data_IF_061978802746
#
_entry.id   IF_061978802746
#
_cell.length_a   1.000
_cell.length_b   1.000
_cell.length_c   1.000
_cell.angle_alpha   90.00
_cell.angle_beta   90.00
_cell.angle_gamma   90.00
#
_symmetry.space_group_name_H-M   'P 1'
#
loop_
_entity.id
_entity.type
_entity.pdbx_description
1 polymer ?
#
# COMPACT_ATOMS: atom_id res chain seq x y z
N UNK A 1 27.74 13.92 11.78
CA UNK A 1 28.28 15.37 11.79
C UNK A 1 28.02 16.76 11.03
N UNK A 2 27.33 16.39 9.68
CA UNK A 2 26.09 17.35 9.23
C UNK A 2 25.12 17.66 10.32
N UNK A 3 24.31 16.71 10.50
CA UNK A 3 22.95 17.16 11.31
C UNK A 3 23.48 17.81 12.50
N UNK A 4 24.15 17.80 12.76
CA UNK A 4 24.36 18.62 14.85
C UNK A 4 24.38 20.36 13.81
N UNK A 5 25.08 20.32 13.25
CA UNK A 5 24.97 21.88 12.25
C UNK A 5 24.02 22.35 11.93
N UNK A 6 23.01 21.65 11.32
CA UNK A 6 21.53 22.15 10.96
C UNK A 6 20.61 22.32 11.87
N UNK A 7 20.72 21.50 13.19
CA UNK A 7 19.94 21.22 14.39
C UNK A 7 20.54 22.74 15.27
N UNK A 8 21.93 23.15 15.27
CA UNK A 8 22.40 24.37 15.93
C UNK A 8 22.00 26.01 14.86
N UNK A 9 21.93 25.56 13.39
CA UNK A 9 21.71 26.47 13.13
C UNK A 9 20.17 27.08 13.28
N UNK A 10 19.11 26.03 13.05
CA UNK A 10 17.77 26.29 13.44
C UNK A 10 17.72 26.76 14.92
N UNK A 11 17.91 26.45 15.70
CA UNK A 11 18.16 26.79 17.36
C UNK A 11 18.68 28.34 17.29
N UNK A 12 19.56 27.81 16.99
CA UNK A 12 20.09 29.89 16.72
C UNK A 12 19.14 30.78 16.06
N UNK A 13 18.73 30.62 15.14
CA UNK A 13 17.34 31.29 14.00
C UNK A 13 16.64 31.54 15.11
N UNK A 14 16.07 30.86 15.83
CA UNK A 14 14.90 30.51 16.71
C UNK A 14 15.41 31.61 18.01
N UNK A 15 16.08 31.45 18.44
CA UNK A 15 16.66 32.04 19.45
C UNK A 15 17.04 34.16 18.89
N UNK A 16 17.46 33.79 17.95
CA UNK A 16 17.95 35.45 17.08
C UNK A 16 16.38 35.79 16.70
N UNK A 17 15.15 35.44 16.17
CA UNK A 17 13.74 35.82 16.51
C UNK A 17 13.66 36.00 17.47
N UNK A 18 13.47 35.26 18.70
CA UNK A 18 12.95 35.80 20.06
C UNK A 18 13.77 36.83 20.73
N UNK A 19 14.95 37.16 20.44
CA UNK A 19 16.04 38.31 20.84
C UNK A 19 15.36 39.62 20.34
N UNK A 20 15.11 39.57 18.62
CA UNK A 20 14.56 40.64 18.13
C UNK A 20 13.00 40.94 18.69
N UNK A 21 12.58 39.89 18.90
CA UNK A 21 11.10 40.32 19.14
C UNK A 21 10.93 41.21 20.73
N UNK A 22 11.97 40.65 21.58
CA UNK A 22 12.03 41.26 22.69
C UNK A 22 12.60 42.50 22.91
N UNK A 23 13.45 43.12 22.26
CA UNK A 23 14.19 44.14 21.33
C UNK A 23 13.07 45.10 21.23
N UNK A 24 12.40 44.83 19.93
CA UNK A 24 11.06 45.61 19.53
C UNK A 24 9.97 45.63 20.51
N UNK A 25 9.77 44.93 21.38
CA UNK A 25 8.56 44.96 22.63
C UNK A 25 9.31 46.19 23.79
N UNK A 26 10.62 46.33 23.49
CA UNK A 26 11.03 47.95 24.50
C UNK A 26 11.66 48.93 23.21
N UNK A 27 11.51 48.79 22.71
CA UNK A 27 11.66 50.06 21.37
C UNK A 27 10.10 51.16 21.59
N UNK A 28 10.27 52.46 21.55
CA UNK A 28 9.61 53.39 21.51
C UNK A 28 9.03 53.58 19.83
N UNK A 29 7.45 54.07 19.74
CA UNK A 29 6.94 53.68 18.97
C UNK A 29 7.53 54.15 16.95
N UNK A 30 8.06 55.30 17.28
CA UNK A 30 8.90 56.07 16.01
C UNK A 30 9.75 55.15 15.49
N UNK A 31 10.68 54.49 16.83
CA UNK A 31 11.80 53.61 16.28
C UNK A 31 11.30 52.14 15.42
N UNK A 32 10.49 51.20 16.21
CA UNK A 32 9.78 50.34 15.71
C UNK A 32 9.59 50.27 14.48
N UNK A 33 8.30 51.00 13.87
CA UNK A 33 8.10 51.31 12.46
C UNK A 33 9.53 51.00 11.64
N UNK A 34 10.32 51.78 11.49
CA UNK A 34 11.54 52.16 10.91
C UNK A 34 12.59 50.62 10.82
N UNK A 35 12.65 49.84 11.96
CA UNK A 35 13.13 48.69 11.88
C UNK A 35 12.80 47.10 11.84
N UNK A 36 11.06 47.78 12.07
CA UNK A 36 9.79 46.55 11.60
C UNK A 36 10.08 46.17 10.03
N UNK A 37 9.91 47.78 9.10
CA UNK A 37 10.29 47.74 7.87
C UNK A 37 11.39 47.13 7.07
N UNK A 38 12.39 47.38 7.95
CA UNK A 38 13.63 46.74 7.73
C UNK A 38 14.10 45.06 7.56
N UNK A 39 13.82 44.87 9.27
CA UNK A 39 13.93 43.65 9.69
C UNK A 39 13.19 42.07 8.50
N UNK A 40 11.60 43.07 8.91
CA UNK A 40 10.65 42.08 8.22
C UNK A 40 10.78 42.18 6.29
N UNK A 41 11.08 42.85 5.75
CA UNK A 41 11.95 42.68 4.31
C UNK A 41 12.92 42.27 4.27
N UNK A 42 14.02 42.40 4.96
CA UNK A 42 15.58 41.40 4.89
C UNK A 42 15.09 39.41 5.49
N UNK A 43 14.65 39.61 6.37
CA UNK A 43 13.69 38.13 6.87
C UNK A 43 12.93 37.57 6.03
N UNK A 44 12.05 38.32 5.45
CA UNK A 44 10.97 38.19 4.49
C UNK A 44 11.18 37.47 3.37
N UNK A 45 12.25 38.07 2.29
CA UNK A 45 13.03 38.07 1.77
C UNK A 45 14.01 36.30 2.21
N UNK A 46 14.67 35.91 2.93
CA UNK A 46 15.39 35.31 3.18
C UNK A 46 14.86 33.86 3.60
N UNK A 47 13.18 34.04 4.34
CA UNK A 47 12.72 33.17 4.50
C UNK A 47 11.75 32.41 3.43
N UNK A 48 11.45 33.72 2.41
CA UNK A 48 10.91 33.31 0.84
C UNK A 48 11.83 32.38 0.20
N UNK A 49 12.79 32.34 -0.18
CA UNK A 49 14.21 32.39 -0.28
C UNK A 49 14.26 30.77 -0.43
N UNK A 50 14.42 30.59 1.43
CA UNK A 50 13.84 28.74 2.06
C UNK A 50 13.17 28.00 1.82
N UNK A 51 11.71 29.22 1.55
CA UNK A 51 10.62 28.26 1.04
C UNK A 51 10.68 27.77 -0.46
N UNK A 52 11.32 28.43 -1.21
CA UNK A 52 11.70 28.34 -2.68
C UNK A 52 12.34 27.39 -3.00
N UNK A 53 13.58 27.32 -1.91
CA UNK A 53 14.39 26.01 -2.02
C UNK A 53 14.06 25.03 -1.57
N UNK A 54 13.20 25.03 -0.54
CA UNK A 54 12.49 23.68 -0.39
C UNK A 54 11.51 23.21 -1.02
N UNK A 55 10.86 23.90 -1.91
CA UNK A 55 9.68 23.58 -2.81
C UNK A 55 10.85 23.38 -4.31
N UNK A 56 11.87 23.31 -4.38
CA UNK A 56 12.47 23.13 -5.86
C UNK A 56 13.27 21.48 -5.70
N UNK A 57 13.80 21.79 -4.11
CA UNK A 57 14.38 20.06 -3.87
C UNK A 57 12.95 19.20 -3.72
N UNK A 58 11.87 19.81 -3.07
CA UNK A 58 10.78 18.57 -2.90
C UNK A 58 9.97 18.12 -4.42
N UNK A 59 9.63 19.07 -5.69
CA UNK A 59 9.74 18.92 -6.80
C UNK A 59 10.62 18.23 -7.68
N UNK A 60 12.10 17.86 -6.54
CA UNK A 60 12.84 17.42 -7.94
C UNK A 60 13.03 16.11 -6.79
N UNK A 61 12.65 16.09 -5.59
CA UNK A 61 12.42 14.10 -5.23
C UNK A 61 11.50 14.12 -5.34
N UNK A 62 10.28 14.33 -5.74
CA UNK A 62 9.20 13.75 -6.44
C UNK A 62 9.32 13.28 -7.86
N UNK A 63 9.95 13.81 -8.67
CA UNK A 63 10.16 13.66 -9.57
C UNK A 63 11.19 12.30 -10.00
N UNK A 64 12.37 12.14 -8.95
CA UNK A 64 12.66 10.92 -8.68
C UNK A 64 12.05 9.85 -8.85
N UNK A 65 11.19 10.37 -7.55
CA UNK A 65 10.22 9.17 -7.17
C UNK A 65 9.76 8.91 -7.97
N UNK A 66 8.87 9.75 -9.14
CA UNK A 66 7.88 8.95 -9.76
C UNK A 66 8.25 8.23 -11.08
N UNK A 67 9.89 8.86 -11.41
CA UNK A 67 10.35 7.67 -12.58
C UNK A 67 11.11 6.74 -11.98
N UNK A 68 11.16 6.01 -10.23
CA UNK A 68 11.90 5.10 -10.13
C UNK A 68 10.24 4.63 -9.91
N UNK A 69 9.64 4.61 -9.99
CA UNK A 69 8.28 3.68 -9.81
C UNK A 69 7.78 3.08 -11.24
N UNK A 70 7.60 1.81 -11.05
CA UNK A 70 7.41 0.74 -12.72
C UNK A 70 6.85 1.56 -13.76
N UNK A 71 7.28 1.28 -14.65
CA UNK A 71 6.78 1.53 -16.14
C UNK A 71 4.87 1.61 -16.07
N UNK A 72 4.87 0.42 -15.54
CA UNK A 72 3.60 0.37 -15.57
C UNK A 72 2.20 1.61 -14.63
N UNK A 73 3.10 1.36 -13.73
CA UNK A 73 2.49 2.56 -12.76
C UNK A 73 2.58 3.78 -13.10
N UNK A 74 4.09 4.42 -14.41
CA UNK A 74 4.07 5.50 -14.47
C UNK A 74 2.90 5.97 -15.59
N UNK A 75 2.61 4.87 -16.51
CA UNK A 75 1.32 4.80 -17.82
C UNK A 75 0.23 4.82 -17.48
N UNK A 76 -0.02 3.87 -15.62
CA UNK A 76 -1.10 4.47 -15.13
C UNK A 76 -1.66 5.99 -14.63
N UNK A 77 -0.68 6.49 -14.48
CA UNK A 77 -0.82 7.61 -13.78
C UNK A 77 -1.01 8.55 -15.05
N UNK A 78 -0.58 8.87 -16.01
CA UNK A 78 -0.51 9.60 -16.89
C UNK A 78 -1.77 9.83 -17.26
N UNK A 79 -2.30 8.11 -17.28
CA UNK A 79 -3.80 7.75 -18.26
C UNK A 79 -4.99 8.43 -17.51
N UNK A 80 -4.69 8.32 -15.96
CA UNK A 80 -5.99 8.96 -14.58
C UNK A 80 -5.54 10.21 -15.04
N UNK A 81 -5.08 10.93 -15.40
CA UNK A 81 -4.42 12.59 -15.13
C UNK A 81 -4.84 13.32 -16.46
N UNK A 82 -5.05 11.60 -18.28
CA UNK A 82 -5.71 12.44 -19.07
C UNK A 82 -6.94 12.20 -19.15
N UNK A 83 -7.83 11.33 -18.32
CA UNK A 83 -9.22 11.21 -18.00
C UNK A 83 -9.62 12.07 -16.89
N UNK A 84 -8.96 12.58 -16.02
CA UNK A 84 -9.55 14.17 -14.86
C UNK A 84 -9.18 15.20 -16.39
N UNK A 85 -8.55 15.23 -17.25
CA UNK A 85 -8.61 16.65 -17.98
C UNK A 85 -7.34 17.40 -17.29
N UNK A 86 -6.52 17.06 -16.66
CA UNK A 86 -5.16 17.27 -16.44
C UNK A 86 -4.07 17.39 -17.11
N UNK A 87 -4.16 16.39 -18.29
CA UNK A 87 -3.06 16.40 -19.20
C UNK A 87 -4.07 16.36 -20.67
N UNK A 88 -3.42 17.15 -21.42
CA UNK A 88 -4.47 17.12 -23.01
C UNK A 88 -3.42 16.71 -23.93
N UNK A 89 -3.03 15.98 -25.21
CA UNK A 89 -2.57 15.85 -26.51
C UNK A 89 -3.23 16.86 -27.32
N UNK A 90 -1.98 17.59 -27.90
CA UNK A 90 -2.13 18.81 -28.66
C UNK A 90 -2.81 18.88 -29.88
N UNK A 91 -3.12 17.95 -30.72
CA UNK A 91 -4.42 17.68 -31.56
C UNK A 91 -5.64 17.60 -31.15
N UNK A 92 -5.90 17.34 -29.38
CA UNK A 92 -7.29 17.33 -28.80
C UNK A 92 -7.63 18.87 -28.13
N UNK A 93 -6.33 19.62 -28.15
CA UNK A 93 -6.41 20.94 -27.21
C UNK A 93 -6.85 21.71 -28.36
N UNK A 94 -8.64 21.63 -28.13
CA UNK A 94 -9.29 22.78 -28.77
C UNK A 94 -9.31 23.97 -27.49
N UNK A 95 -8.50 25.60 -28.03
CA UNK A 95 -7.68 26.10 -27.03
C UNK A 95 -8.48 26.26 -26.04
N UNK A 96 -8.32 26.00 -24.78
CA UNK A 96 -8.70 25.98 -23.68
C UNK A 96 -7.93 26.77 -22.66
N UNK A 97 -8.14 28.08 -22.31
CA UNK A 97 -7.48 29.12 -21.78
C UNK A 97 -7.37 28.52 -20.36
N UNK A 98 -7.12 27.32 -20.42
CA UNK A 98 -6.98 26.34 -18.49
C UNK A 98 -5.51 26.81 -18.73
N UNK A 99 -5.15 27.55 -17.38
CA UNK A 99 -3.67 27.75 -17.02
C UNK A 99 -3.03 26.34 -16.55
N UNK A 100 -3.94 25.20 -16.12
CA UNK A 100 -3.49 24.14 -15.11
C UNK A 100 -3.25 23.13 -15.81
N UNK A 101 -3.60 22.85 -16.91
CA UNK A 101 -3.31 21.45 -18.28
C UNK A 101 -2.16 21.62 -18.59
N UNK A 102 -1.19 20.26 -19.03
CA UNK A 102 -0.59 20.00 -19.57
C UNK A 102 -0.82 19.97 -20.75
N UNK A 103 -0.25 20.12 -21.75
CA UNK A 103 -0.48 19.99 -23.11
C UNK A 103 0.94 19.07 -23.90
N UNK A 104 0.84 18.08 -24.36
CA UNK A 104 2.21 16.79 -24.25
C UNK A 104 1.81 16.74 -26.14
N UNK A 105 2.83 16.68 -26.85
CA UNK A 105 2.93 16.18 -27.76
C UNK A 105 2.61 14.52 -28.34
N UNK A 106 1.94 14.27 -29.49
CA UNK A 106 0.95 12.88 -29.75
C UNK A 106 1.69 11.77 -29.25
N UNK A 107 3.26 11.62 -29.24
CA UNK A 107 3.99 10.89 -29.26
C UNK A 107 5.62 10.93 -28.27
N UNK A 108 4.65 12.16 -27.56
CA UNK A 108 6.03 12.41 -26.39
C UNK A 108 5.95 11.04 -25.54
N UNK A 109 7.27 10.22 -24.97
CA UNK A 109 7.48 9.38 -24.21
C UNK A 109 6.84 9.51 -22.36
N UNK A 110 6.49 8.80 -22.05
CA UNK A 110 6.21 8.61 -20.41
C UNK A 110 7.08 9.54 -19.90
N UNK A 111 8.36 9.28 -19.87
CA UNK A 111 9.20 9.88 -18.78
C UNK A 111 9.43 11.78 -19.43
N UNK A 112 9.12 12.08 -20.19
CA UNK A 112 8.88 13.94 -20.72
C UNK A 112 8.23 13.78 -20.26
N UNK A 113 6.71 13.28 -20.19
CA UNK A 113 5.65 13.54 -19.07
C UNK A 113 5.96 14.13 -17.83
N UNK A 114 6.53 12.70 -17.38
CA UNK A 114 6.17 13.02 -16.24
C UNK A 114 7.08 14.04 -15.38
N UNK A 115 8.38 14.11 -16.42
CA UNK A 115 9.43 15.54 -16.01
C UNK A 115 8.81 16.70 -15.97
N UNK A 116 7.78 17.40 -16.97
CA UNK A 116 7.23 18.45 -17.37
C UNK A 116 6.13 18.62 -15.90
N UNK A 117 5.38 17.29 -16.02
CA UNK A 117 4.22 17.12 -14.74
C UNK A 117 5.19 17.99 -13.08
N UNK A 118 6.12 17.09 -12.90
CA UNK A 118 6.80 17.75 -11.68
C UNK A 118 7.89 18.52 -11.62
N UNK A 119 7.21 19.64 -12.23
CA UNK A 119 8.39 21.30 -12.68
C UNK A 119 6.84 21.75 -12.13
N UNK A 120 5.96 21.03 -11.75
CA UNK A 120 4.24 22.10 -11.61
C UNK A 120 4.08 21.55 -10.20
N UNK A 121 3.65 22.23 -8.89
CA UNK A 121 3.28 21.67 -7.30
C UNK A 121 2.04 21.35 -7.76
N UNK A 122 1.24 22.03 -8.99
CA UNK A 122 -0.37 21.19 -8.78
C UNK A 122 -0.50 19.89 -9.28
N UNK A 123 0.55 18.98 -10.05
CA UNK A 123 0.68 17.65 -10.44
C UNK A 123 0.97 16.85 -9.09
N UNK A 124 1.57 17.38 -8.21
CA UNK A 124 2.14 17.06 -6.66
C UNK A 124 1.05 16.51 -5.85
N UNK A 125 0.01 17.03 -5.78
CA UNK A 125 -1.38 17.08 -5.40
C UNK A 125 -1.71 15.40 -5.84
N UNK A 126 -1.87 15.41 -7.16
CA UNK A 126 -2.82 14.55 -7.54
C UNK A 126 -1.58 13.49 -7.50
N UNK A 127 -0.55 13.42 -7.61
CA UNK A 127 0.51 11.87 -7.30
C UNK A 127 0.24 11.60 -5.79
N UNK A 128 -0.03 12.86 -5.00
CA UNK A 128 -0.66 12.33 -3.10
C UNK A 128 -1.49 11.47 -3.15
N UNK A 129 -2.65 11.84 -4.08
CA UNK A 129 -3.49 11.52 -4.13
C UNK A 129 -3.62 9.86 -4.79
N UNK A 130 -3.18 10.04 -5.85
CA UNK A 130 -2.86 8.39 -6.60
C UNK A 130 -2.00 7.48 -5.45
N UNK A 131 -0.86 7.92 -4.36
CA UNK A 131 -0.53 7.61 -3.82
C UNK A 131 -1.61 6.82 -2.44
N UNK A 132 -2.42 7.31 -2.41
CA UNK A 132 -4.10 6.46 -1.48
C UNK A 132 -4.11 5.30 -2.31
N UNK A 133 -4.42 5.26 -3.44
CA UNK A 133 -5.30 4.69 -4.20
C UNK A 133 -4.77 3.78 -5.21
N UNK A 134 -3.28 3.98 -5.08
CA UNK A 134 -2.79 2.86 -6.13
C UNK A 134 -2.95 1.16 -5.72
N UNK A 135 -2.66 0.27 -6.77
CA UNK A 135 -1.98 -0.69 -6.38
C UNK A 135 -0.81 -1.18 -6.08
N UNK A 136 -0.69 -1.38 -4.71
CA UNK A 136 0.08 -1.90 -3.41
C UNK A 136 0.24 -3.62 -3.71
N UNK A 137 2.00 -3.67 -3.63
CA UNK A 137 2.36 -4.83 -4.60
C UNK A 137 1.75 -5.65 -3.16
N UNK A 138 1.61 -5.67 -1.70
CA UNK A 138 1.41 -6.31 -0.52
C UNK A 138 0.36 -5.53 0.02
N UNK A 139 -0.86 -6.52 0.90
CA UNK A 139 -1.89 -5.83 2.08
C UNK A 139 -1.91 -7.14 3.16
N UNK A 140 -1.60 -6.50 4.26
CA UNK A 140 -1.60 -7.34 5.57
C UNK A 140 -3.04 -7.10 6.24
N UNK A 141 -4.10 -8.05 5.79
CA UNK A 141 -4.90 -8.00 6.57
C UNK A 141 -5.17 -8.04 8.20
N UNK A 142 -5.76 -7.02 9.26
CA UNK A 142 -5.98 -7.50 10.38
C UNK A 142 -7.64 -7.45 10.62
N UNK A 143 -8.07 -8.24 11.20
CA UNK A 143 -9.14 -7.87 12.10
C UNK A 143 -9.02 -6.52 13.46
N UNK A 144 -10.04 -5.90 13.60
CA UNK A 144 -9.95 -5.08 14.93
C UNK A 144 -10.95 -4.68 15.46
N UNK A 145 -10.70 -4.85 16.92
CA UNK A 145 -12.15 -4.30 17.98
C UNK A 145 -11.55 -2.69 18.20
N UNK A 146 -12.97 -1.64 18.20
CA UNK A 146 -12.57 -0.49 19.09
C UNK A 146 -13.09 -1.28 20.71
N UNK A 147 -12.24 -0.85 21.96
CA UNK A 147 -12.46 -0.98 23.24
C UNK A 147 -13.78 -0.11 23.54
N UNK A 148 -14.50 -0.55 24.43
CA UNK A 148 -15.99 0.03 24.67
C UNK A 148 -15.69 1.17 25.28
N UNK A 149 -14.16 1.52 26.32
CA UNK A 149 -13.85 2.49 26.79
C UNK A 149 -13.04 3.32 25.88
N UNK A 150 -12.94 3.21 24.45
CA UNK A 150 -11.76 3.90 23.71
C UNK A 150 -12.61 5.08 23.03
N UNK A 151 -12.45 6.45 22.80
CA UNK A 151 -12.90 7.04 22.21
C UNK A 151 -13.25 6.65 20.33
N UNK A 152 -13.49 7.44 19.81
CA UNK A 152 -14.51 6.95 18.60
C UNK A 152 -13.48 6.84 17.38
N UNK A 153 -13.26 5.70 16.57
CA UNK A 153 -12.59 5.70 15.76
C UNK A 153 -11.56 6.74 14.94
N UNK A 154 -12.62 7.34 14.36
CA UNK A 154 -12.49 8.83 13.90
C UNK A 154 -12.26 10.33 14.65
N UNK A 155 -12.68 10.05 15.59
CA UNK A 155 -12.04 11.42 16.25
C UNK A 155 -10.69 10.96 16.74
N UNK A 156 -9.97 9.71 16.66
CA UNK A 156 -9.04 9.11 17.25
C UNK A 156 -7.70 9.68 15.97
N UNK A 157 -8.61 8.98 14.56
CA UNK A 157 -7.84 9.07 13.37
C UNK A 157 -7.80 10.70 13.09
N UNK A 158 -8.80 11.69 13.33
CA UNK A 158 -8.82 13.35 12.90
C UNK A 158 -7.78 13.62 13.76
N UNK A 159 -7.43 13.09 14.95
CA UNK A 159 -6.73 13.90 15.93
C UNK A 159 -5.02 13.39 15.91
N UNK A 160 -4.71 12.28 15.37
CA UNK A 160 -3.53 11.55 15.22
C UNK A 160 -2.75 11.90 13.40
N UNK A 161 -4.13 12.12 12.63
CA UNK A 161 -3.90 12.76 11.34
C UNK A 161 -4.15 13.91 10.29
N UNK A 162 -3.63 14.24 10.02
CA UNK A 162 -3.95 15.61 8.81
C UNK A 162 -5.18 14.83 7.80
N UNK A 163 -6.09 15.93 7.76
CA UNK A 163 -7.02 15.74 6.33
C UNK A 163 -5.84 16.06 5.40
N UNK A 164 -6.29 14.73 3.98
CA UNK A 164 -6.04 15.83 2.73
C UNK A 164 -7.14 15.74 2.26
N UNK A 165 -7.13 17.06 1.73
CA UNK A 165 -7.73 17.91 1.48
C UNK A 165 -7.26 18.18 -0.22
N UNK A 166 -7.53 17.75 -1.42
CA UNK A 166 -6.98 18.07 -2.73
C UNK A 166 -6.73 19.84 -3.03
N UNK A 167 -8.06 20.20 -2.31
CA UNK A 167 -8.17 21.77 -3.14
C UNK A 167 -7.49 22.80 -1.69
N UNK A 168 -7.04 22.16 -0.41
CA UNK A 168 -6.46 23.04 0.38
C UNK A 168 -4.70 22.32 0.68
N UNK A 169 -4.71 21.40 -0.11
CA UNK A 169 -2.94 20.86 0.05
C UNK A 169 -2.00 21.76 -0.26
N UNK A 170 -1.28 21.57 1.12
CA UNK A 170 -0.17 21.77 0.97
C UNK A 170 1.20 21.10 1.25
N UNK A 171 1.76 20.81 0.46
CA UNK A 171 3.51 19.82 0.00
C UNK A 171 3.47 19.45 1.49
N UNK A 172 4.17 18.67 2.43
CA UNK A 172 4.49 18.50 2.92
C UNK A 172 6.30 18.49 2.84
N UNK A 173 7.10 18.91 2.89
CA UNK A 173 8.58 18.42 2.64
C UNK A 173 9.34 18.00 3.43
N UNK A 174 8.65 17.87 4.56
CA UNK A 174 9.53 16.79 5.63
C UNK A 174 8.85 15.22 5.26
N UNK A 175 9.72 14.50 5.60
CA UNK A 175 9.45 13.14 5.25
C UNK A 175 10.21 12.54 6.17
N UNK A 176 9.70 11.62 6.99
CA UNK A 176 9.81 10.71 7.98
C UNK A 176 11.28 9.57 7.53
N UNK A 177 11.87 8.93 8.06
CA UNK A 177 12.65 7.65 8.07
C UNK A 177 12.06 6.74 8.86
N UNK A 178 10.63 6.47 9.75
CA UNK A 178 10.66 5.55 9.95
C UNK A 178 8.79 6.36 9.88
N UNK A 179 7.73 5.03 10.67
CA UNK A 179 6.57 5.70 10.53
C UNK A 179 6.40 6.34 12.08
N UNK A 180 5.37 7.19 11.80
CA UNK A 180 5.49 8.44 13.48
C UNK A 180 6.25 9.78 13.49
N UNK A 181 7.31 9.44 12.53
CA UNK A 181 8.30 11.04 12.48
C UNK A 181 7.63 11.78 11.75
N UNK A 182 6.63 11.59 10.84
CA UNK A 182 5.94 12.91 10.39
C UNK A 182 4.75 12.57 10.79
N UNK A 183 3.52 13.43 10.56
CA UNK A 183 2.21 13.02 10.75
C UNK A 183 1.41 12.57 9.68
N UNK A 184 1.03 11.60 9.88
CA UNK A 184 0.08 11.37 8.50
C UNK A 184 -0.57 12.03 7.64
N UNK A 185 -1.19 12.02 6.44
CA UNK A 185 -2.26 12.48 6.37
C UNK A 185 -3.49 11.57 5.90
N UNK A 186 -4.63 11.83 5.96
CA UNK A 186 -5.75 10.57 6.02
C UNK A 186 -6.72 10.89 4.63
N UNK A 187 -7.50 10.18 3.77
CA UNK A 187 -8.36 10.36 3.06
C UNK A 187 -9.46 9.62 3.01
N UNK A 188 -10.99 10.14 3.37
CA UNK A 188 -12.01 9.66 3.80
C UNK A 188 -12.52 9.49 2.48
N UNK A 189 -13.20 8.30 1.93
CA UNK A 189 -14.20 7.56 0.73
C UNK A 189 -15.38 7.38 1.59
N UNK A 190 -16.11 7.98 2.77
CA UNK A 190 -17.39 7.27 2.93
C UNK A 190 -17.02 6.54 4.31
N UNK A 191 -17.61 4.92 3.57
CA UNK A 191 -17.02 3.49 4.38
C UNK A 191 -16.05 3.38 4.58
N UNK A 192 -15.10 4.24 4.21
CA UNK A 192 -13.30 3.54 4.38
C UNK A 192 -12.69 4.45 4.49
N UNK A 193 -11.75 4.34 5.02
CA UNK A 193 -10.36 5.38 5.50
C UNK A 193 -8.96 5.04 5.18
N UNK A 194 -8.34 5.76 4.41
CA UNK A 194 -7.12 5.51 3.75
C UNK A 194 -6.13 6.62 5.12
N UNK A 195 -5.37 5.93 5.55
CA UNK A 195 -4.01 6.50 6.13
C UNK A 195 -2.78 6.36 5.39
N UNK A 196 -2.16 7.75 5.23
CA UNK A 196 -1.18 7.59 4.30
C UNK A 196 0.08 7.74 4.87
N UNK A 197 1.39 7.16 5.49
CA UNK A 197 2.84 7.94 5.86
C UNK A 197 3.52 7.75 4.52
N UNK A 198 4.06 8.30 4.12
CA UNK A 198 5.46 8.60 3.24
C UNK A 198 6.70 8.84 3.77
N UNK A 199 7.49 7.58 3.75
CA UNK A 199 8.95 7.55 3.86
C UNK A 199 10.06 7.57 2.77
N UNK A 200 10.86 8.45 3.84
CA UNK A 200 12.21 8.73 2.48
C UNK A 200 13.00 7.48 2.81
N UNK A 201 13.16 6.85 1.41
CA UNK A 201 14.05 5.77 1.68
C UNK A 201 15.32 6.36 0.51
N UNK A 202 16.22 5.67 0.57
CA UNK A 202 17.46 5.26 -0.62
C UNK A 202 18.08 4.40 -0.99
N UNK A 203 18.38 3.95 -2.37
CA UNK A 203 19.27 3.11 -2.74
C UNK A 203 20.75 3.16 -3.73
N UNK A 204 21.35 2.28 -3.60
CA UNK A 204 22.41 3.13 -4.24
C UNK A 204 22.11 2.95 -6.14
N UNK A 205 22.40 4.02 -7.00
CA UNK A 205 22.47 3.89 -8.31
C UNK A 205 23.20 3.20 -8.98
N UNK A 206 22.74 2.17 -9.72
CA UNK A 206 23.29 0.79 -10.20
C UNK A 206 24.21 1.56 -11.27
N UNK A 207 24.27 2.53 -11.45
CA UNK A 207 25.50 3.25 -12.41
C UNK A 207 26.98 3.84 -11.72
N UNK A 208 26.76 4.37 -10.58
CA UNK A 208 27.74 5.22 -9.75
C UNK A 208 27.62 5.27 -8.20
N UNK A 209 26.68 4.28 -7.63
CA UNK A 209 26.70 4.15 -6.30
C UNK A 209 26.07 5.46 -5.79
N UNK A 210 25.70 6.05 -5.73
CA UNK A 210 25.08 7.16 -5.17
C UNK A 210 23.94 6.88 -5.05
N UNK A 211 23.59 7.65 -3.54
CA UNK A 211 22.11 7.48 -3.24
C UNK A 211 21.31 8.12 -3.97
N UNK A 212 19.97 7.21 -4.37
CA UNK A 212 18.92 8.00 -4.81
C UNK A 212 17.88 7.74 -3.86
N UNK A 213 17.27 9.56 -3.54
CA UNK A 213 16.16 8.91 -2.25
C UNK A 213 15.34 9.10 -3.56
N UNK A 214 14.18 8.42 -2.70
CA UNK A 214 12.42 8.25 -3.25
C UNK A 214 11.65 7.95 -2.51
N UNK A 215 10.48 8.06 -2.36
CA UNK A 215 9.35 8.02 -1.57
C UNK A 215 8.87 6.94 -1.05
N UNK A 216 8.71 5.95 -0.61
CA UNK A 216 8.12 5.35 -0.37
C UNK A 216 6.40 5.12 1.20
N UNK A 217 5.67 5.37 0.24
CA UNK A 217 4.03 5.37 0.59
C UNK A 217 3.84 3.83 1.49
N UNK A 218 3.45 3.85 2.42
CA UNK A 218 2.54 3.31 3.39
C UNK A 218 1.04 3.84 3.37
N UNK A 219 0.27 2.76 3.22
CA UNK A 219 -0.93 2.78 3.64
C UNK A 219 -1.88 1.96 4.16
N UNK A 220 -2.21 2.66 5.35
CA UNK A 220 -3.30 1.68 6.45
C UNK A 220 -5.10 1.95 6.27
N UNK A 221 -5.55 1.11 5.50
CA UNK A 221 -6.67 1.13 4.87
C UNK A 221 -7.81 0.39 6.44
N UNK A 222 -8.78 1.46 5.98
CA UNK A 222 -9.71 0.91 7.49
C UNK A 222 -10.70 0.74 6.38
N UNK A 223 -11.62 -0.45 6.77
CA UNK A 223 -13.02 -0.91 6.52
C UNK A 223 -14.04 -1.03 8.20
N UNK A 224 -14.61 -0.01 8.24
CA UNK A 224 -15.47 -0.17 9.71
C UNK A 224 -16.37 -1.14 9.53
N UNK A 225 -17.14 -1.25 8.04
CA UNK A 225 -18.04 -2.33 7.80
C UNK A 225 -18.01 -3.72 8.48
N UNK A 226 -16.72 -4.05 8.43
CA UNK A 226 -15.90 -5.68 7.78
C UNK A 226 -14.88 -5.75 9.37
N UNK A 227 -15.08 -4.57 10.03
CA UNK A 227 -14.08 -4.45 11.17
C UNK A 227 -12.32 -5.24 10.72
N UNK A 228 -12.15 -4.63 9.62
CA UNK A 228 -10.57 -5.03 9.03
C UNK A 228 -9.99 -3.70 8.62
N UNK A 229 -8.39 -3.69 8.51
CA UNK A 229 -7.86 -3.03 8.83
C UNK A 229 -6.41 -3.63 7.62
N UNK A 230 -6.09 -2.88 6.51
CA UNK A 230 -4.99 -3.82 6.10
C UNK A 230 -4.06 -2.26 6.16
N UNK A 231 -2.36 -3.39 6.53
CA UNK A 231 -1.18 -2.78 5.81
C UNK A 231 -0.83 -2.43 4.33
N UNK A 232 -0.78 -1.43 3.75
CA UNK A 232 -0.16 -1.65 2.52
C UNK A 232 1.31 -1.03 1.90
N UNK A 233 1.58 -1.91 1.35
CA UNK A 233 3.03 -1.16 1.46
C UNK A 233 3.57 -2.06 -0.32
N UNK A 234 4.51 -1.60 -0.91
CA UNK A 234 4.94 -2.30 -1.92
C UNK A 234 6.64 -2.86 -1.69
N UNK A 235 7.19 -3.63 -2.74
CA UNK A 235 8.41 -4.21 -2.56
C UNK A 235 9.57 -3.06 -3.12
N UNK A 236 10.46 -3.06 -1.75
CA UNK A 236 11.51 -1.92 -1.99
C UNK A 236 12.46 -2.78 -3.15
N UNK A 237 12.71 -2.64 -4.68
CA UNK A 237 13.26 -2.58 -5.11
C UNK A 237 14.95 -2.06 -5.16
N UNK A 238 15.79 -3.08 -5.84
CA UNK A 238 17.31 -2.76 -5.03
C UNK A 238 17.72 -2.24 -4.44
N UNK A 239 17.56 -2.68 -3.20
CA UNK A 239 18.14 -2.70 -1.86
C UNK A 239 18.25 -3.82 -1.34
N UNK A 240 19.25 -4.36 -1.94
CA UNK A 240 20.19 -5.63 -1.05
C UNK A 240 19.68 -5.83 0.50
N UNK A 241 19.79 -5.00 1.31
CA UNK A 241 19.75 -4.66 2.81
C UNK A 241 18.20 -4.20 3.12
N UNK A 242 16.92 -4.36 1.67
CA UNK A 242 15.86 -4.18 2.82
C UNK A 242 15.39 -5.73 2.26
N UNK A 243 15.47 -6.46 3.31
CA UNK A 243 15.15 -7.62 3.20
C UNK A 243 13.94 -8.24 3.95
N UNK A 244 13.73 -9.62 4.64
CA UNK A 244 12.26 -9.79 5.53
C UNK A 244 12.55 -8.80 7.14
N UNK A 245 13.08 -9.03 7.30
CA UNK A 245 13.29 -8.17 8.77
C UNK A 245 13.25 -6.65 8.12
N UNK A 246 13.48 -6.02 7.68
CA UNK A 246 13.16 -5.15 7.31
C UNK A 246 11.78 -4.32 6.96
N UNK A 247 10.70 -5.57 6.32
CA UNK A 247 9.32 -5.45 6.20
C UNK A 247 8.79 -5.66 7.10
N UNK A 248 9.49 -6.85 8.43
CA UNK A 248 8.92 -7.27 9.45
C UNK A 248 9.02 -5.75 10.76
N UNK A 249 9.62 -5.62 10.54
CA UNK A 249 10.26 -4.34 11.37
C UNK A 249 9.04 -2.99 10.88
N UNK A 250 8.82 -2.82 9.42
CA UNK A 250 7.94 -1.85 9.00
C UNK A 250 6.63 -2.19 9.57
N UNK A 251 6.08 -4.02 9.55
CA UNK A 251 4.82 -3.92 10.34
C UNK A 251 4.81 -3.61 11.19
N UNK A 252 5.88 -4.01 12.38
CA UNK A 252 5.61 -3.81 13.57
C UNK A 252 5.53 -2.38 14.17
N UNK A 253 6.68 -1.36 13.38
CA UNK A 253 6.10 0.24 13.66
C UNK A 253 4.67 0.15 13.20
N UNK A 254 3.93 0.03 12.68
CA UNK A 254 3.16 0.37 11.93
C UNK A 254 1.57 -0.08 13.24
N UNK A 255 2.02 -1.53 13.24
CA UNK A 255 0.96 -2.14 14.47
C UNK A 255 0.97 -1.05 15.92
N UNK A 256 2.23 -1.01 15.78
CA UNK A 256 2.40 0.50 17.47
C UNK A 256 1.80 1.28 17.05
N UNK A 257 1.90 1.96 15.92
CA UNK A 257 1.34 3.14 15.75
C UNK A 257 -0.33 3.28 15.84
N UNK A 258 -0.77 2.18 15.28
CA UNK A 258 -2.17 1.77 15.21
C UNK A 258 -2.74 2.23 16.35
N UNK A 259 -1.94 0.50 17.68
CA UNK A 259 -1.72 1.22 19.11
C UNK A 259 -2.44 2.06 19.53
N UNK A 260 -1.55 2.63 19.44
CA UNK A 260 -0.89 4.19 20.28
C UNK A 260 -2.04 5.41 20.11
N UNK A 261 -1.75 5.24 18.27
CA UNK A 261 -2.72 6.64 18.04
C UNK A 261 -4.23 6.14 17.66
N UNK A 262 -4.57 5.52 17.29
CA UNK A 262 -6.20 4.57 16.93
C UNK A 262 -6.79 4.29 18.13
N UNK A 263 -5.86 3.51 19.03
CA UNK A 263 -6.16 2.92 20.70
C UNK A 263 -7.26 1.81 19.95
N UNK A 264 -7.16 0.65 18.97
CA UNK A 264 -8.00 0.01 18.75
C UNK A 264 -6.94 -1.42 19.28
N UNK A 265 -7.26 -2.26 19.30
CA UNK A 265 -7.25 -3.56 19.32
C UNK A 265 -7.02 -4.56 17.98
N UNK A 266 -5.96 -5.25 17.19
CA UNK A 266 -5.71 -5.86 15.99
C UNK A 266 -5.60 -7.01 16.61
N UNK A 267 -6.50 -7.98 16.01
CA UNK A 267 -6.26 -9.77 15.58
C UNK A 267 -5.49 -10.11 14.18
N UNK A 268 -4.91 -11.00 13.92
CA UNK A 268 -4.07 -11.71 13.11
C UNK A 268 -5.63 -12.08 11.94
N UNK A 269 -5.19 -11.90 11.15
CA UNK A 269 -6.47 -12.83 9.90
C UNK A 269 -5.75 -14.35 10.32
N UNK A 270 -6.51 -15.02 10.27
CA UNK A 270 -6.49 -15.90 10.08
C UNK A 270 -7.24 -17.14 8.82
N UNK A 271 -6.46 -17.37 7.93
CA UNK A 271 -7.03 -17.75 6.84
C UNK A 271 -7.17 -19.71 6.76
N UNK A 272 -7.06 -20.02 7.17
CA UNK A 272 -6.94 -21.43 7.62
C UNK A 272 -8.20 -22.26 6.69
N UNK A 273 -9.47 -21.37 6.96
CA UNK A 273 -10.60 -22.41 5.94
C UNK A 273 -10.60 -22.06 4.72
N UNK A 274 -9.94 -21.06 4.21
CA UNK A 274 -10.02 -20.24 2.83
C UNK A 274 -10.03 -21.53 1.69
N UNK A 275 -9.35 -22.77 1.82
CA UNK A 275 -9.04 -23.29 0.97
C UNK A 275 -10.32 -24.08 0.91
N UNK A 276 -10.76 -24.42 1.86
CA UNK A 276 -12.29 -25.15 2.52
C UNK A 276 -14.13 -24.47 1.69
N UNK A 277 -13.61 -23.24 2.62
CA UNK A 277 -14.59 -22.47 1.65
C UNK A 277 -15.11 -22.45 0.50
N UNK A 278 -13.41 -21.90 -0.12
CA UNK A 278 -13.25 -21.31 -1.53
C UNK A 278 -13.75 -23.18 -2.21
N UNK A 279 -13.41 -24.33 -1.84
CA UNK A 279 -14.12 -25.78 -2.52
C UNK A 279 -15.25 -26.10 -2.40
N UNK A 280 -15.85 -25.91 -0.96
CA UNK A 280 -17.24 -25.91 -0.74
C UNK A 280 -18.43 -25.02 -1.35
N UNK A 281 -17.83 -23.71 -1.89
CA UNK A 281 -19.01 -22.74 -2.35
C UNK A 281 -18.53 -23.26 -3.87
N UNK A 282 -20.34 -23.89 -4.64
CA UNK A 282 -20.49 -23.62 -5.68
C UNK A 282 -20.67 -22.42 -7.21
N UNK A 283 -20.05 -21.38 -6.00
CA UNK A 283 -19.49 -19.85 -7.14
C UNK A 283 -18.37 -20.30 -7.86
N UNK A 284 -18.98 -20.69 -9.06
CA UNK A 284 -18.06 -20.95 -10.53
C UNK A 284 -17.31 -19.20 -10.86
N UNK A 285 -17.37 -18.17 -9.98
CA UNK A 285 -17.27 -16.76 -10.13
C UNK A 285 -15.81 -16.58 -9.29
N UNK A 286 -15.68 -17.74 -8.69
CA UNK A 286 -14.12 -17.67 -7.60
C UNK A 286 -13.37 -19.35 -7.80
N UNK A 287 -12.37 -19.48 -7.99
CA UNK A 287 -11.43 -20.77 -7.48
C UNK A 287 -10.04 -20.75 -7.31
N UNK A 288 -9.37 -21.81 -7.11
CA UNK A 288 -8.30 -21.80 -6.39
C UNK A 288 -7.37 -22.23 -7.95
N UNK A 289 -6.43 -21.08 -8.33
CA UNK A 289 -6.14 -21.23 -9.19
C UNK A 289 -4.52 -22.00 -9.19
N UNK A 290 -4.16 -21.77 -8.15
CA UNK A 290 -2.47 -22.47 -7.99
C UNK A 290 -2.39 -22.36 -7.01
N UNK A 291 -2.03 -23.79 -5.87
CA UNK A 291 -2.14 -24.20 -4.52
C UNK A 291 -0.58 -24.73 -4.41
N UNK A 292 0.52 -24.03 -3.96
CA UNK A 292 1.69 -25.04 -3.07
C UNK A 292 1.07 -25.90 -1.58
N UNK A 293 1.44 -27.04 -1.84
CA UNK A 293 1.34 -27.86 -0.81
C UNK A 293 2.63 -28.63 -0.63
N UNK A 294 2.78 -28.75 1.00
CA UNK A 294 4.17 -28.90 1.64
C UNK A 294 3.26 -30.66 2.46
N UNK A 295 4.12 -31.54 2.41
CA UNK A 295 3.54 -32.88 2.87
C UNK A 295 4.63 -33.14 4.54
N UNK A 296 4.29 -33.19 5.23
CA UNK A 296 4.89 -33.67 6.79
C UNK A 296 6.12 -34.44 6.43
N UNK A 297 6.42 -35.61 5.12
CA UNK A 297 7.10 -36.08 5.07
C UNK A 297 8.16 -35.52 4.22
N UNK A 298 8.01 -34.73 4.01
CA UNK A 298 9.25 -33.79 3.16
C UNK A 298 8.96 -33.82 1.67
N UNK A 299 8.37 -33.67 0.85
CA UNK A 299 7.52 -33.79 -0.25
C UNK A 299 6.45 -32.49 -0.49
N UNK A 300 6.83 -31.48 -1.32
CA UNK A 300 6.23 -30.67 -1.99
C UNK A 300 5.47 -30.39 -3.07
N UNK A 301 4.44 -30.13 -3.75
CA UNK A 301 3.71 -29.81 -4.98
C UNK A 301 3.36 -28.00 -5.08
N UNK A 302 3.65 -27.55 -6.80
CA UNK A 302 3.21 -26.94 -6.61
C UNK A 302 2.24 -27.24 -7.67
N UNK A 303 0.89 -26.76 -7.61
CA UNK A 303 -0.21 -27.25 -8.66
C UNK A 303 -1.09 -26.33 -9.34
N UNK A 304 -0.95 -25.71 -10.71
CA UNK A 304 -1.37 -25.10 -11.19
C UNK A 304 -2.93 -25.90 -12.05
N UNK A 305 -4.25 -25.02 -11.99
CA UNK A 305 -5.12 -25.76 -12.68
C UNK A 305 -5.54 -24.75 -14.11
N UNK A 306 -5.59 -25.59 -15.16
CA UNK A 306 -5.51 -24.98 -16.55
C UNK A 306 -7.09 -25.30 -17.03
N UNK A 307 -7.45 -24.20 -17.59
CA UNK A 307 -9.14 -24.50 -18.07
C UNK A 307 -9.71 -23.65 -16.86
N UNK A 308 -11.30 -24.28 -17.34
CA UNK A 308 -12.38 -24.33 -16.41
C UNK A 308 -12.49 -25.46 -15.12
N UNK A 309 -11.38 -26.64 -15.26
CA UNK A 309 -11.20 -27.96 -14.19
C UNK A 309 -11.07 -26.94 -12.90
N UNK A 310 -11.83 -27.50 -12.22
CA UNK A 310 -10.94 -27.02 -10.49
C UNK A 310 -9.54 -27.82 -9.77
N UNK A 311 -9.10 -27.22 -9.42
CA UNK A 311 -7.51 -27.92 -8.60
C UNK A 311 -7.84 -29.13 -7.77
N UNK A 312 -7.55 -30.41 -8.99
CA UNK A 312 -7.32 -31.79 -7.96
C UNK A 312 -6.00 -31.88 -7.84
N UNK A 313 -6.04 -32.61 -6.41
CA UNK A 313 -4.60 -32.38 -5.80
C UNK A 313 -3.83 -33.97 -6.31
N UNK A 314 -3.10 -33.54 -6.94
CA UNK A 314 -1.86 -35.48 -7.57
C UNK A 314 -2.39 -36.05 -6.42
N UNK A 315 -2.04 -37.66 -6.62
CA UNK A 315 -2.21 -38.89 -5.56
C UNK A 315 -3.84 -38.64 -5.05
N UNK A 316 -3.79 -37.55 -4.25
CA UNK A 316 -5.11 -37.53 -2.96
C UNK A 316 -6.32 -37.52 -4.01
N UNK A 317 -6.51 -36.63 -4.65
CA UNK A 317 -7.93 -36.43 -5.55
C UNK A 317 -8.12 -37.77 -6.57
N UNK A 318 -6.96 -37.29 -7.19
CA UNK A 318 -6.74 -38.91 -8.18
C UNK A 318 -7.22 -40.55 -7.64
N UNK A 319 -6.43 -40.58 -6.39
CA UNK A 319 -7.15 -41.65 -5.82
C UNK A 319 -8.52 -41.82 -5.43
N UNK A 320 -9.03 -40.68 -4.62
CA UNK A 320 -10.83 -40.42 -4.52
C UNK A 320 -11.56 -40.67 -5.72
N UNK A 321 -10.82 -39.92 -6.73
CA UNK A 321 -12.36 -39.92 -7.83
C UNK A 321 -11.70 -41.48 -8.12
N UNK A 322 -10.62 -42.31 -8.16
CA UNK A 322 -10.42 -43.53 -8.70
C UNK A 322 -11.40 -44.36 -7.90
N UNK A 323 -11.88 -44.84 -6.35
CA UNK A 323 -11.97 -44.80 -5.64
C UNK A 323 -13.61 -44.65 -6.00
N UNK A 324 -14.48 -43.36 -5.93
CA UNK A 324 -15.69 -43.11 -6.34
C UNK A 324 -16.08 -43.44 -7.85
N UNK A 325 -15.29 -43.52 -8.83
CA UNK A 325 -15.60 -44.26 -10.19
C UNK A 325 -14.99 -46.08 -10.20
N UNK A 326 -14.63 -46.55 -8.90
CA UNK A 326 -14.86 -48.59 -9.14
C UNK A 326 -15.22 -48.42 -7.49
N UNK A 327 -16.42 -48.10 -7.51
CA UNK A 327 -16.89 -48.23 -6.02
C UNK A 327 -17.62 -49.64 -5.90
N UNK A 328 -18.48 -50.19 -6.43
CA UNK A 328 -18.36 -51.84 -6.74
C UNK A 328 -17.51 -52.35 -6.56
N UNK A 329 -16.34 -52.16 -6.96
CA UNK A 329 -14.86 -52.77 -6.98
C UNK A 329 -14.43 -52.72 -5.59
N UNK A 330 -14.43 -51.73 -4.41
CA UNK A 330 -13.79 -51.01 -3.15
C UNK A 330 -15.13 -51.88 -2.55
N UNK A 331 -16.38 -51.53 -2.66
CA UNK A 331 -17.20 -52.31 -1.65
C UNK A 331 -17.13 -53.72 -0.96
N UNK A 332 -16.57 -54.56 -2.12
CA UNK A 332 -16.12 -55.94 -2.45
C UNK A 332 -14.95 -55.98 -0.91
N UNK A 333 -14.47 -54.79 -0.56
CA UNK A 333 -13.05 -54.77 0.41
C UNK A 333 -13.09 -53.60 0.66
N UNK A 334 -13.96 -53.03 2.06
CA UNK A 334 -14.13 -52.35 2.46
C UNK A 334 -12.42 -51.89 3.43
N UNK A 335 -12.17 -52.40 4.10
CA UNK A 335 -10.91 -52.67 4.95
C UNK A 335 -9.91 -51.63 4.04
N UNK A 336 -9.51 -52.53 2.29
CA UNK A 336 -8.73 -51.39 1.97
C UNK A 336 -9.20 -50.27 1.62
N UNK A 337 -10.17 -50.05 1.17
CA UNK A 337 -11.06 -48.99 1.00
C UNK A 337 -11.23 -47.39 1.98
N UNK A 338 -11.36 -48.42 3.46
CA UNK A 338 -11.03 -47.38 4.36
C UNK A 338 -9.73 -46.75 5.11
N UNK A 339 -8.64 -47.97 4.76
CA UNK A 339 -7.35 -47.77 4.79
C UNK A 339 -6.81 -46.80 3.85
N UNK A 340 -7.06 -46.78 2.27
CA UNK A 340 -6.81 -45.77 1.48
C UNK A 340 -7.14 -44.11 1.89
N UNK A 341 -8.40 -44.54 2.06
CA UNK A 341 -9.43 -43.13 2.66
C UNK A 341 -8.61 -42.51 4.11
N UNK A 342 -8.07 -43.59 4.78
CA UNK A 342 -7.80 -42.90 5.88
C UNK A 342 -6.53 -42.38 5.63
N UNK A 343 -5.28 -43.27 5.21
CA UNK A 343 -4.36 -42.53 4.65
C UNK A 343 -4.40 -40.90 3.50
N UNK A 344 -5.30 -41.00 2.67
CA UNK A 344 -5.45 -39.56 2.33
C UNK A 344 -5.99 -38.51 2.97
N UNK A 345 -7.19 -39.13 3.93
CA UNK A 345 -7.45 -38.24 5.26
C UNK A 345 -6.11 -37.62 6.18
N UNK A 346 -4.69 -38.47 6.39
CA UNK A 346 -4.42 -38.02 7.14
C UNK A 346 -3.19 -37.07 6.42
N UNK A 347 -3.28 -36.96 5.39
CA UNK A 347 -2.00 -36.60 4.50
C UNK A 347 -2.64 -35.26 4.13
N UNK A 348 -4.31 -35.19 3.66
CA UNK A 348 -4.47 -33.78 3.86
C UNK A 348 -4.72 -33.17 5.32
N UNK A 349 -4.72 -33.72 6.19
CA UNK A 349 -4.93 -33.07 7.47
C UNK A 349 -3.39 -32.92 8.21
N UNK A 350 -2.30 -33.06 7.86
CA UNK A 350 -1.00 -33.36 8.23
C UNK A 350 -0.49 -31.88 6.42
N UNK A 351 -1.22 -31.78 5.78
CA UNK A 351 -0.29 -30.73 4.63
C UNK A 351 -0.27 -29.43 5.15
N UNK A 352 0.52 -28.27 5.24
CA UNK A 352 0.90 -27.49 4.79
C UNK A 352 0.48 -26.49 3.35
N UNK A 353 -0.10 -25.52 3.66
CA UNK A 353 -0.16 -24.92 2.59
C UNK A 353 0.55 -23.64 2.57
N UNK A 354 1.79 -23.13 2.37
CA UNK A 354 2.29 -21.91 2.38
C UNK A 354 2.04 -20.86 1.18
N UNK A 355 1.15 -21.28 0.63
CA UNK A 355 0.66 -20.09 -0.39
C UNK A 355 -0.84 -20.45 -1.48
N UNK A 356 -1.33 -19.69 -1.33
CA UNK A 356 -2.72 -19.99 -2.94
C UNK A 356 -2.81 -19.01 -3.43
N UNK A 357 -3.32 -19.17 -4.94
CA UNK A 357 -3.46 -18.15 -5.67
C UNK A 357 -5.29 -18.40 -6.08
N UNK A 358 -6.03 -17.54 -5.65
CA UNK A 358 -7.49 -17.33 -5.97
C UNK A 358 -8.04 -16.33 -7.20
N UNK A 359 -7.98 -17.18 -8.62
CA UNK A 359 -8.93 -16.31 -9.35
C UNK A 359 -10.41 -15.87 -9.10
N UNK A 360 -10.39 -14.72 -9.55
CA UNK A 360 -11.93 -14.39 -9.10
C UNK A 360 -12.28 -13.90 -10.90
N UNK A 361 -13.26 -14.61 -11.29
CA UNK A 361 -13.40 -15.09 -13.05
C UNK A 361 -15.02 -13.78 -12.88
N UNK A 362 -14.91 -13.11 -13.90
CA UNK A 362 -15.49 -11.81 -14.63
C UNK A 362 -16.08 -12.31 -15.78
N UNK A 363 -17.48 -11.77 -16.14
CA UNK A 363 -18.41 -12.18 -17.09
C UNK A 363 -17.38 -11.99 -18.58
N UNK A 364 -16.63 -10.69 -18.68
CA UNK A 364 -15.31 -10.29 -19.35
C UNK A 364 -13.85 -10.88 -18.78
N UNK A 365 -13.59 -11.37 -20.00
CA UNK A 365 -12.29 -12.41 -18.87
C UNK A 365 -11.03 -11.17 -18.70
N UNK A 366 -10.68 -9.49 -19.15
CA UNK A 366 -10.14 -9.14 -19.36
C UNK A 366 -10.20 -8.39 -17.65
N UNK A 367 -11.51 -8.57 -16.93
CA UNK A 367 -11.90 -7.54 -16.03
C UNK A 367 -11.57 -8.84 -15.13
N UNK A 368 -11.20 -10.46 -15.30
CA UNK A 368 -10.71 -11.52 -14.03
C UNK A 368 -9.36 -11.18 -13.75
N UNK A 369 -9.22 -11.21 -12.26
CA UNK A 369 -8.08 -10.68 -11.68
C UNK A 369 -7.67 -11.61 -10.50
N UNK A 370 -6.44 -12.35 -10.50
CA UNK A 370 -5.84 -13.53 -9.61
C UNK A 370 -5.15 -12.81 -8.40
N UNK A 371 -5.68 -12.83 -7.61
CA UNK A 371 -4.80 -12.59 -6.12
C UNK A 371 -4.08 -14.34 -5.36
N UNK A 372 -2.97 -13.56 -4.57
CA UNK A 372 -1.86 -14.81 -4.19
C UNK A 372 -2.19 -14.39 -2.65
N UNK A 373 -2.78 -15.47 -1.78
CA UNK A 373 -2.67 -15.29 -0.10
C UNK A 373 -1.58 -16.06 0.19
N UNK A 374 -0.67 -15.76 0.74
CA UNK A 374 1.03 -16.06 1.58
C UNK A 374 -0.01 -16.25 2.82
N UNK A 375 0.18 -17.68 3.88
CA UNK A 375 -0.41 -17.83 5.07
C UNK A 375 0.69 -17.83 5.74
N UNK A 376 2.18 -18.23 5.30
CA UNK A 376 3.29 -18.30 6.21
C UNK A 376 4.23 -17.13 5.17
N UNK A 377 4.05 -15.95 5.65
CA UNK A 377 4.65 -14.61 5.41
C UNK A 377 5.07 -14.51 6.67
N UNK A 378 6.41 -13.57 6.30
CA UNK A 378 7.38 -13.01 7.73
C UNK A 378 7.20 -13.67 9.11
N UNK A 379 7.98 -14.74 8.71
CA UNK A 379 7.66 -15.69 9.77
C UNK A 379 6.74 -16.21 10.67
N UNK A 380 5.62 -16.74 9.63
CA UNK A 380 4.36 -17.26 9.51
C UNK A 380 3.46 -16.53 10.93
N UNK A 381 3.80 -15.36 11.06
CA UNK A 381 3.01 -14.22 12.05
C UNK A 381 1.73 -13.85 10.69
N UNK A 382 2.44 -13.12 10.00
CA UNK A 382 1.32 -12.35 9.25
C UNK A 382 0.51 -12.98 7.89
N UNK A 383 -0.76 -13.41 7.58
CA UNK A 383 -1.60 -13.45 6.38
C UNK A 383 -1.22 -12.47 5.60
N UNK A 384 -0.22 -13.03 4.06
CA UNK A 384 -0.59 -11.45 3.16
C UNK A 384 -1.05 -11.35 1.89
N UNK A 385 -1.46 -11.10 1.24
CA UNK A 385 -2.44 -10.31 0.21
C UNK A 385 -1.27 -10.13 -0.97
N UNK A 386 -1.33 -10.42 -2.18
CA UNK A 386 -0.61 -10.12 -2.98
C UNK A 386 -1.05 -9.83 -4.17
N UNK A 387 -1.49 -9.17 -4.56
CA UNK A 387 -2.05 -9.05 -6.92
C UNK A 387 -1.30 -9.45 -7.33
N UNK A 388 -1.66 -10.34 -8.35
CA UNK A 388 -0.58 -10.73 -9.30
C UNK A 388 -1.49 -10.17 -10.87
N UNK A 389 -0.08 -9.70 -11.34
CA UNK A 389 -0.47 -8.71 -12.58
C UNK A 389 -0.83 -10.06 -13.83
N UNK A 390 -2.60 -10.35 -14.07
CA UNK A 390 -2.80 -11.33 -15.26
C UNK A 390 -2.90 -10.11 -16.87
N UNK A 391 -4.11 -10.29 -16.90
CA UNK A 391 -4.11 -9.52 -18.08
C UNK A 391 -4.71 -8.04 -17.72
N UNK A 392 -5.30 -8.11 -16.19
CA UNK A 392 -5.82 -6.44 -15.90
C UNK A 392 -4.57 -5.69 -15.93
N UNK A 393 -5.26 -4.45 -16.78
CA UNK A 393 -4.60 -3.16 -17.00
C UNK A 393 -5.23 -1.98 -15.59
N UNK A 394 -6.12 -2.63 -15.02
CA UNK A 394 -6.14 -1.30 -13.63
C UNK A 394 -5.38 -1.69 -12.66
N UNK A 395 -4.78 -0.35 -12.21
CA UNK A 395 -3.69 -0.95 -10.86
C UNK A 395 -4.49 0.01 -9.88
N UNK A 396 -5.44 -0.04 -9.59
CA UNK A 396 -5.92 0.49 -8.49
C UNK A 396 -6.17 -0.36 -7.80
N UNK A 397 -6.47 -0.26 -6.42
CA UNK A 397 -6.98 -0.96 -5.19
C UNK A 397 -8.34 -1.93 -5.04
N UNK A 398 -9.27 -1.64 -5.92
CA UNK A 398 -10.76 -1.66 -6.17
C UNK A 398 -10.68 -3.14 -5.77
N UNK A 399 -9.51 -4.08 -6.76
CA UNK A 399 -9.79 -5.79 -6.80
C UNK A 399 -9.61 -6.00 -5.53
N UNK A 400 -8.43 -5.55 -5.14
CA UNK A 400 -8.07 -6.08 -3.47
C UNK A 400 -9.21 -5.90 -3.08
N UNK A 401 -9.84 -4.44 -2.37
CA UNK A 401 -10.83 -4.03 -1.76
C UNK A 401 -11.74 -4.98 -1.99
N UNK A 402 -12.47 -5.64 -3.18
CA UNK A 402 -13.45 -6.34 -3.43
C UNK A 402 -13.05 -8.00 -3.22
N UNK A 403 -11.90 -8.22 -3.13
CA UNK A 403 -11.09 -9.41 -3.11
C UNK A 403 -11.22 -9.58 -0.96
N UNK A 404 -10.64 -8.81 -0.42
CA UNK A 404 -10.73 -8.70 1.16
C UNK A 404 -12.39 -9.14 1.61
N UNK A 405 -12.72 -8.12 1.07
CA UNK A 405 -14.71 -8.49 1.65
C UNK A 405 -14.98 -9.89 1.03
N UNK A 406 -14.67 -10.58 0.00
CA UNK A 406 -15.05 -11.77 -0.15
C UNK A 406 -14.52 -12.57 0.89
N UNK A 407 -13.36 -12.32 1.43
CA UNK A 407 -12.80 -13.21 2.03
C UNK A 407 -13.31 -12.94 3.42
N UNK A 408 -13.77 -12.11 3.93
CA UNK A 408 -14.08 -11.85 4.94
C UNK A 408 -15.65 -12.38 5.42
N UNK A 409 -16.23 -12.05 3.91
CA UNK A 409 -17.82 -12.29 4.12
C UNK A 409 -18.29 -13.70 3.68
N UNK A 410 -17.35 -14.48 2.98
CA UNK A 410 -17.41 -15.61 3.14
C UNK A 410 -17.13 -16.61 4.22
N UNK A 411 -16.34 -16.18 5.44
CA UNK A 411 -15.74 -17.01 6.09
C UNK A 411 -14.72 -17.46 6.14
N UNK A 412 -14.07 -16.95 4.94
CA UNK A 412 -12.60 -17.69 4.20
C UNK A 412 -11.27 -16.95 5.71
N UNK A 413 -11.78 -15.90 6.30
CA UNK A 413 -11.00 -15.08 6.82
C UNK A 413 -11.95 -15.10 8.33
N UNK A 414 -10.99 -14.72 9.12
CA UNK A 414 -11.62 -14.95 10.82
C UNK A 414 -10.67 -14.77 11.60
N UNK A 415 -11.49 -14.05 12.57
CA UNK A 415 -10.43 -13.25 14.13
C UNK A 415 -9.42 -14.79 14.73
N UNK A 416 -8.10 -13.82 14.31
CA UNK A 416 -7.54 -15.01 15.03
C UNK A 416 -6.38 -14.59 16.48
N UNK A 417 -5.78 -14.85 16.83
CA UNK A 417 -4.77 -14.49 17.99
C UNK A 417 -4.82 -12.62 17.94
N UNK A 418 -4.42 -12.16 19.21
CA UNK A 418 -3.66 -10.86 19.28
C UNK A 418 -2.54 -10.60 18.92
N UNK A 419 -2.39 -9.59 17.74
CA UNK A 419 -1.30 -8.81 16.97
C UNK A 419 -0.22 -8.19 17.55
#
# INVERSE_FOLDING_TARGET
>A
MHIFYECKFLMFQIHNITIIVLVLLAMDFQEKSKYNNYYINKHGKELHMALEMQEEQYLAFYKDSMLGYSKAYQKYVIRQLKQDGRITDEDQCAVTDKPNILVVEKHQDDQSIIEAMAQKTDYAVNFEYLEFVKLYKYSVPFFYSTPAEAANLNENIATACALFDPDAYTPNYYLGRSIGDSTPFFLNKGDEVLIKFVLQKAFPRPEDYQPINYRYPVVIYINPQLSVLEIRFDAVRFDPQFGKESYEKLLNDCLEWIKASLKVELFLCDGAKTIDVVNSKKDKSIKIYKQMMELGSGGSAELTAYGERDLVMPFIGEIRDLIDENEELFSQSTEIKELLLNYLNEKEKTANYPYIYIKRVKPVETDSYIFKITFDYFLGKFTTLQHQTGTCRDLGMERMNNAIKYLCESGSFTKGDPA
#
